data_IF_292730450816
#
_entry.id   IF_292730450816
#
_cell.length_a   1.000
_cell.length_b   1.000
_cell.length_c   1.000
_cell.angle_alpha   90.00
_cell.angle_beta   90.00
_cell.angle_gamma   90.00
#
_symmetry.space_group_name_H-M   'P 1'
#
loop_
_entity.id
_entity.type
_entity.pdbx_description
1 polymer ?
#
# COMPACT_ATOMS: atom_id res chain seq x y z
N UNK A 1 7.79 20.62 5.81
CA UNK A 1 6.32 19.81 6.01
C UNK A 1 7.51 18.84 7.52
N UNK A 2 6.60 18.92 8.54
CA UNK A 2 7.44 17.73 9.45
C UNK A 2 7.58 16.22 9.20
N UNK A 3 8.40 15.96 9.49
CA UNK A 3 9.34 14.62 8.76
C UNK A 3 9.42 13.73 10.18
N UNK A 4 9.07 12.61 10.11
CA UNK A 4 9.43 11.12 11.60
C UNK A 4 9.75 10.07 10.65
N UNK A 5 10.64 10.18 11.62
CA UNK A 5 11.78 9.28 11.30
C UNK A 5 11.16 8.04 12.53
N UNK A 6 11.27 6.96 12.21
CA UNK A 6 11.66 5.44 13.39
C UNK A 6 12.33 4.45 12.55
N UNK A 7 12.70 3.46 12.96
CA UNK A 7 13.32 1.74 12.58
C UNK A 7 12.10 1.00 13.17
N UNK A 8 12.54 0.37 12.22
CA UNK A 8 11.73 -1.14 11.95
C UNK A 8 12.76 -2.42 12.26
N UNK A 9 12.51 -3.06 13.18
CA UNK A 9 14.22 -3.98 13.41
C UNK A 9 13.34 -5.21 13.02
N UNK A 10 14.23 -5.99 11.87
CA UNK A 10 13.28 -7.26 11.29
C UNK A 10 14.61 -8.71 11.51
N UNK A 11 14.58 -9.84 11.74
CA UNK A 11 15.38 -10.54 11.41
C UNK A 11 15.04 -10.85 10.38
N UNK A 12 16.35 -10.58 9.83
CA UNK A 12 16.94 -11.36 8.70
C UNK A 12 17.23 -13.38 8.86
N UNK A 13 16.80 -13.84 7.77
CA UNK A 13 16.08 -15.50 7.54
C UNK A 13 17.41 -15.82 6.43
N UNK A 14 18.29 -14.96 5.53
CA UNK A 14 18.83 -15.77 4.80
C UNK A 14 20.09 -16.43 4.74
N UNK A 15 20.17 -16.94 6.00
CA UNK A 15 20.99 -18.86 5.81
C UNK A 15 19.92 -19.60 6.63
N UNK A 16 20.60 -21.05 6.01
CA UNK A 16 19.71 -22.01 6.39
C UNK A 16 20.53 -22.43 7.60
N UNK A 17 21.90 -22.14 7.74
CA UNK A 17 23.19 -23.28 8.72
C UNK A 17 22.72 -22.67 9.81
N UNK A 18 22.40 -21.63 10.27
CA UNK A 18 22.58 -20.95 11.52
C UNK A 18 21.26 -19.64 11.67
N UNK A 19 20.09 -20.35 12.58
CA UNK A 19 19.26 -19.65 13.47
C UNK A 19 19.90 -18.99 14.09
N UNK A 20 20.63 -18.78 14.87
CA UNK A 20 21.09 -18.14 16.29
C UNK A 20 21.77 -16.70 15.42
N UNK A 21 22.23 -16.39 14.48
CA UNK A 21 22.81 -15.98 13.43
C UNK A 21 22.06 -14.73 13.09
N UNK A 22 20.71 -14.77 13.09
CA UNK A 22 20.09 -13.66 12.35
C UNK A 22 19.94 -12.30 12.40
N UNK A 23 20.25 -11.72 11.61
CA UNK A 23 20.69 -10.51 11.60
C UNK A 23 20.11 -9.40 12.16
N UNK A 24 19.87 -8.59 13.13
CA UNK A 24 18.80 -7.50 13.06
C UNK A 24 19.29 -6.26 12.48
N UNK A 25 18.29 -6.00 11.21
CA UNK A 25 18.44 -5.04 9.95
C UNK A 25 17.15 -3.67 10.60
N UNK A 26 17.95 -2.47 11.27
CA UNK A 26 17.17 -1.59 11.26
C UNK A 26 16.62 -0.58 10.42
N UNK A 27 15.21 -0.93 9.61
CA UNK A 27 14.92 -0.14 8.68
C UNK A 27 14.00 1.30 9.02
N UNK A 28 14.90 2.57 8.21
CA UNK A 28 14.39 3.55 8.73
C UNK A 28 12.64 3.80 7.73
N UNK A 29 11.83 4.07 8.30
CA UNK A 29 10.08 4.58 8.46
C UNK A 29 10.17 6.02 8.40
N UNK A 30 9.97 6.27 7.13
CA UNK A 30 9.24 7.99 6.97
C UNK A 30 8.00 8.16 7.33
N UNK A 31 7.71 9.22 7.75
CA UNK A 31 5.83 9.85 7.61
C UNK A 31 5.74 10.83 7.37
N UNK A 32 5.18 11.67 6.12
CA UNK A 32 5.01 12.65 6.02
C UNK A 32 3.43 12.91 5.37
N UNK A 33 3.19 14.59 5.33
CA UNK A 33 1.99 14.89 5.59
C UNK A 33 0.97 14.95 6.63
N UNK A 34 1.40 15.00 7.93
CA UNK A 34 0.68 15.03 9.09
C UNK A 34 1.10 16.35 9.30
N UNK A 35 0.24 17.19 8.67
CA UNK A 35 -0.06 18.43 8.90
C UNK A 35 -0.80 19.25 10.03
N UNK A 36 -1.05 19.44 10.95
CA UNK A 36 -2.17 19.67 11.75
C UNK A 36 -2.72 20.81 11.52
N UNK A 37 -4.08 20.56 11.84
CA UNK A 37 -5.03 21.39 11.05
C UNK A 37 -4.83 22.97 10.90
N UNK A 38 -4.59 23.90 10.34
CA UNK A 38 -4.70 25.24 10.11
C UNK A 38 -4.31 25.62 8.37
N UNK A 39 -5.27 26.46 7.99
CA UNK A 39 -6.19 27.33 8.47
C UNK A 39 -7.47 27.94 7.89
N UNK A 40 -8.26 27.70 9.01
CA UNK A 40 -9.69 28.84 8.56
C UNK A 40 -10.93 28.62 7.66
N UNK A 41 -10.71 27.28 6.79
CA UNK A 41 -11.78 27.49 6.26
C UNK A 41 -13.11 26.41 5.89
N UNK A 42 -13.34 26.99 7.31
CA UNK A 42 -15.45 26.17 7.45
C UNK A 42 -15.15 24.64 8.33
N UNK A 43 -16.32 24.71 8.86
CA UNK A 43 -16.17 23.27 9.60
C UNK A 43 -16.92 22.11 9.29
N UNK A 44 -16.96 21.94 7.94
CA UNK A 44 -17.19 20.97 7.17
C UNK A 44 -16.90 19.61 7.58
N UNK A 45 -17.47 18.44 7.51
CA UNK A 45 -16.56 17.25 7.52
C UNK A 45 -15.99 16.71 7.01
N UNK A 46 -14.31 16.84 6.95
CA UNK A 46 -13.44 16.52 5.95
C UNK A 46 -13.16 15.07 6.17
N UNK A 47 -13.11 14.04 5.03
CA UNK A 47 -12.69 13.06 4.44
C UNK A 47 -11.36 12.39 5.33
N UNK A 48 -11.31 11.32 5.41
CA UNK A 48 -10.12 11.06 6.38
C UNK A 48 -9.13 10.76 5.28
N UNK A 49 -7.88 11.63 5.70
CA UNK A 49 -6.69 11.42 4.74
C UNK A 49 -5.97 9.72 4.24
N UNK A 50 -6.07 9.60 2.73
CA UNK A 50 -5.82 8.27 2.64
C UNK A 50 -4.32 8.06 3.10
N UNK A 51 -4.01 6.93 3.67
CA UNK A 51 -2.69 6.70 3.79
C UNK A 51 -2.46 6.29 2.84
N UNK A 52 -0.75 6.40 1.91
CA UNK A 52 -0.10 5.80 1.24
C UNK A 52 1.40 5.24 2.10
N UNK A 53 1.21 3.80 1.41
CA UNK A 53 2.58 2.97 1.61
C UNK A 53 3.62 3.07 0.78
N UNK A 54 4.56 3.30 0.41
CA UNK A 54 5.28 3.58 -0.62
C UNK A 54 6.23 2.76 -0.79
N UNK A 55 6.60 1.20 -1.60
CA UNK A 55 7.24 0.83 -1.80
C UNK A 55 8.48 0.64 -2.57
N UNK A 56 9.77 0.84 -2.52
CA UNK A 56 10.24 1.59 -4.04
C UNK A 56 10.73 0.44 -4.70
N UNK A 57 11.51 0.91 -5.75
CA UNK A 57 12.21 -0.20 -6.78
C UNK A 57 13.40 -0.89 -6.61
N UNK A 58 13.96 -1.85 -7.18
CA UNK A 58 15.06 -2.51 -7.34
C UNK A 58 15.80 -2.13 -7.14
N UNK A 59 17.22 -1.79 -5.84
CA UNK A 59 18.06 -1.36 -5.21
C UNK A 59 18.00 0.48 -5.32
N UNK A 60 17.03 1.15 -4.97
CA UNK A 60 16.58 2.28 -5.63
C UNK A 60 15.81 2.68 -4.04
N UNK A 61 16.76 3.14 -2.86
CA UNK A 61 15.96 4.58 -2.20
C UNK A 61 15.05 4.71 -2.20
N UNK A 62 13.90 5.15 -1.05
CA UNK A 62 12.51 6.14 -1.20
C UNK A 62 13.24 7.27 -1.50
N UNK A 63 13.89 7.88 -1.01
CA UNK A 63 14.80 9.42 -1.45
C UNK A 63 15.07 9.51 -3.13
N UNK A 64 14.83 8.57 -3.69
CA UNK A 64 15.13 8.89 -5.08
C UNK A 64 13.91 9.11 -5.58
N UNK A 65 12.90 8.72 -5.01
CA UNK A 65 11.25 9.34 -5.15
C UNK A 65 11.15 10.80 -4.67
N UNK A 66 11.32 11.85 -4.33
CA UNK A 66 11.05 12.78 -3.55
C UNK A 66 10.38 13.72 -3.90
N UNK A 67 10.40 14.15 -4.99
CA UNK A 67 9.40 15.00 -6.14
C UNK A 67 7.86 14.44 -6.03
N UNK A 68 7.74 12.82 -6.36
CA UNK A 68 6.41 12.05 -5.84
C UNK A 68 5.98 12.08 -4.48
N UNK A 69 6.53 11.45 -3.75
CA UNK A 69 6.31 11.49 -2.01
C UNK A 69 6.39 12.69 -1.58
N UNK A 70 6.77 14.32 -2.32
CA UNK A 70 6.38 15.42 -1.79
C UNK A 70 4.97 15.50 -2.31
N UNK A 71 4.52 15.53 -3.58
CA UNK A 71 3.35 15.87 -4.13
C UNK A 71 2.47 14.85 -3.64
N UNK A 72 2.62 13.80 -3.78
CA UNK A 72 1.28 13.17 -2.55
C UNK A 72 0.74 13.56 -1.23
N UNK A 73 2.33 14.00 -0.63
CA UNK A 73 1.95 14.52 0.94
C UNK A 73 1.53 16.01 0.57
N UNK A 74 2.04 17.09 0.07
CA UNK A 74 1.55 18.04 -0.66
C UNK A 74 -0.04 18.29 -0.68
N UNK A 75 -1.12 16.73 -1.77
CA UNK A 75 -2.02 16.79 -1.74
C UNK A 75 -2.95 16.24 -0.87
N UNK A 76 -2.44 16.58 0.80
CA UNK A 76 -2.80 15.90 2.01
C UNK A 76 -3.21 14.80 1.72
N UNK A 77 -2.21 13.79 1.41
CA UNK A 77 -2.31 12.30 1.85
C UNK A 77 -1.05 12.28 2.67
N UNK A 78 -1.98 11.09 3.85
CA UNK A 78 -0.13 10.69 4.34
C UNK A 78 0.51 9.87 3.96
N UNK A 79 1.59 10.06 3.57
CA UNK A 79 2.41 9.25 2.60
C UNK A 79 3.80 8.40 3.77
N UNK A 80 4.03 7.05 3.74
CA UNK A 80 4.50 6.36 4.66
C UNK A 80 5.77 5.57 3.83
N UNK A 81 6.98 6.26 3.85
CA UNK A 81 7.68 4.78 2.81
C UNK A 81 9.06 4.54 3.70
N UNK A 82 9.93 3.89 3.41
CA UNK A 82 11.00 2.71 3.98
C UNK A 82 12.21 2.65 3.05
N UNK A 83 13.21 2.70 3.69
CA UNK A 83 14.54 2.61 2.62
C UNK A 83 15.14 0.91 2.88
N UNK A 84 15.19 -0.31 1.85
CA UNK A 84 15.53 -1.58 1.95
C UNK A 84 17.37 -1.02 1.76
N UNK A 85 18.05 -0.30 2.69
CA UNK A 85 19.03 0.35 2.42
C UNK A 85 20.20 -0.31 2.97
N UNK A 86 20.01 -2.13 3.24
CA UNK A 86 20.51 -3.34 3.06
C UNK A 86 20.80 -3.78 1.88
N UNK A 87 19.57 -3.61 0.85
CA UNK A 87 19.81 -4.32 -0.83
C UNK A 87 20.62 -3.92 -1.02
N UNK A 88 21.65 -4.94 -1.81
CA UNK A 88 22.98 -4.51 -2.13
C UNK A 88 23.26 -5.41 -2.96
N UNK A 89 23.84 -5.41 -4.46
CA UNK A 89 24.09 -6.16 -5.50
C UNK A 89 24.42 -7.44 -5.06
N UNK A 90 25.09 -7.33 -4.24
CA UNK A 90 25.97 -8.80 -3.09
C UNK A 90 24.98 -9.49 -2.06
N UNK A 91 23.78 -8.87 -1.91
CA UNK A 91 22.66 -9.37 -0.97
C UNK A 91 21.58 -9.06 -1.46
N UNK A 92 20.58 -9.67 -1.91
CA UNK A 92 19.39 -9.42 -2.50
C UNK A 92 18.15 -10.05 -1.42
N UNK A 93 17.62 -9.16 -0.53
CA UNK A 93 16.39 -9.63 0.07
C UNK A 93 15.28 -9.37 -1.20
N UNK A 94 14.87 -11.04 -0.36
CA UNK A 94 13.64 -11.68 -1.42
C UNK A 94 12.62 -10.93 -1.64
N UNK A 95 11.26 -11.54 -2.03
CA UNK A 95 10.00 -10.69 -2.31
C UNK A 95 9.34 -10.99 -1.21
N UNK A 96 9.39 -12.46 -0.30
CA UNK A 96 8.41 -12.29 0.40
C UNK A 96 9.06 -12.14 1.57
N UNK A 97 10.05 -11.97 2.44
CA UNK A 97 10.27 -11.21 3.51
C UNK A 97 10.18 -9.48 3.06
N UNK A 98 10.12 -9.02 1.46
CA UNK A 98 9.86 -7.60 1.70
C UNK A 98 8.44 -7.54 1.96
N UNK A 99 7.56 -8.49 1.35
CA UNK A 99 6.04 -8.37 2.01
C UNK A 99 6.03 -8.43 3.14
N UNK A 100 6.65 -9.30 3.73
CA UNK A 100 6.96 -9.17 5.29
C UNK A 100 7.35 -8.17 5.90
N UNK A 101 8.06 -7.45 5.41
CA UNK A 101 8.48 -5.86 5.80
C UNK A 101 7.66 -4.88 5.55
N UNK A 102 6.93 -5.27 4.80
CA UNK A 102 5.84 -3.83 4.56
C UNK A 102 4.93 -4.03 5.53
N UNK A 103 4.46 -5.02 5.93
CA UNK A 103 3.66 -5.38 6.90
C UNK A 103 4.00 -4.62 8.34
N UNK A 104 5.75 -4.95 8.77
CA UNK A 104 6.17 -4.17 9.69
C UNK A 104 5.79 -2.72 9.56
N UNK A 105 6.46 -2.39 8.78
CA UNK A 105 6.53 -0.95 8.04
C UNK A 105 5.14 -0.45 8.55
N UNK A 106 3.68 -1.06 8.53
CA UNK A 106 2.53 -0.80 8.18
C UNK A 106 2.32 -1.21 9.81
N UNK A 107 2.63 -1.91 10.68
CA UNK A 107 2.30 -1.53 11.84
C UNK A 107 3.46 -0.89 12.69
N UNK A 108 4.14 0.22 12.61
CA UNK A 108 5.07 1.06 12.99
C UNK A 108 4.72 2.29 12.48
N UNK A 109 3.77 2.69 11.61
CA UNK A 109 2.98 3.56 10.70
C UNK A 109 2.48 3.71 11.77
N UNK A 110 1.38 2.40 11.75
CA UNK A 110 -0.11 2.55 12.54
C UNK A 110 -0.05 2.69 13.79
N UNK A 111 1.21 2.36 14.51
CA UNK A 111 1.43 2.67 16.05
C UNK A 111 2.42 4.46 16.08
N UNK A 112 2.75 5.29 15.14
CA UNK A 112 3.01 6.19 15.01
C UNK A 112 1.93 7.34 15.34
N UNK A 113 1.14 6.99 14.24
CA UNK A 113 -0.45 7.55 13.94
C UNK A 113 -1.17 7.58 15.11
N UNK A 114 -1.72 6.50 15.84
CA UNK A 114 -2.39 6.30 16.71
C UNK A 114 -1.77 6.89 17.98
N UNK A 115 -0.25 6.91 18.09
CA UNK A 115 0.06 7.35 19.17
C UNK A 115 -0.78 8.81 19.94
N UNK A 116 -0.22 9.54 18.34
CA UNK A 116 -0.73 11.06 18.35
C UNK A 116 -2.18 11.01 18.59
N UNK A 117 -3.15 10.61 18.54
CA UNK A 117 -4.56 10.79 18.81
C UNK A 117 -4.62 10.53 20.77
N UNK A 118 -3.70 9.86 21.20
CA UNK A 118 -3.59 10.03 22.77
C UNK A 118 -3.32 11.29 23.28
N UNK A 119 -2.18 12.08 22.52
CA UNK A 119 -1.92 13.73 22.71
C UNK A 119 -2.62 14.86 22.06
N UNK A 120 -3.66 14.27 21.12
CA UNK A 120 -4.98 15.58 20.62
C UNK A 120 -5.69 14.50 20.93
N UNK A 121 -6.40 14.93 22.10
CA UNK A 121 -7.77 14.37 22.36
C UNK A 121 -8.91 15.29 21.73
N UNK A 122 -8.42 16.10 21.32
CA UNK A 122 -9.51 17.45 20.65
C UNK A 122 -9.86 17.15 19.40
N UNK A 123 -8.76 16.43 18.53
CA UNK A 123 -8.50 16.28 17.10
C UNK A 123 -8.37 14.96 16.41
N UNK A 124 -9.64 13.83 17.29
CA UNK A 124 -9.55 13.09 16.69
C UNK A 124 -9.58 12.67 15.02
N UNK A 125 -8.76 12.81 14.33
CA UNK A 125 -8.61 12.41 12.84
C UNK A 125 -8.81 11.21 12.94
N UNK A 126 -9.44 10.43 12.14
CA UNK A 126 -9.47 8.60 11.92
C UNK A 126 -8.21 8.83 11.05
N UNK A 127 -7.12 7.47 11.04
CA UNK A 127 -6.87 6.58 10.30
C UNK A 127 -7.47 6.78 9.05
N UNK A 128 -7.17 7.39 7.76
CA UNK A 128 -7.80 7.38 7.19
C UNK A 128 -7.52 5.87 5.77
N UNK A 129 -8.37 4.72 5.04
CA UNK A 129 -8.08 4.08 3.86
C UNK A 129 -7.03 3.66 3.50
N UNK A 130 -6.24 2.83 3.88
CA UNK A 130 -4.68 2.56 2.99
C UNK A 130 -4.63 1.49 1.62
N UNK A 131 -3.68 2.04 1.29
CA UNK A 131 -3.09 2.06 0.31
C UNK A 131 -1.82 1.64 -0.35
N UNK A 132 -1.67 0.60 -0.73
CA UNK A 132 0.14 -0.05 -1.46
C UNK A 132 0.17 0.87 -2.49
N UNK A 133 1.46 1.38 -2.34
CA UNK A 133 2.16 2.01 -3.60
C UNK A 133 3.25 1.82 -3.92
N UNK A 134 3.32 1.61 -4.99
CA UNK A 134 5.19 0.97 -5.66
C UNK A 134 5.25 1.40 -6.87
N UNK A 135 6.58 1.21 -7.10
CA UNK A 135 7.46 1.39 -8.48
C UNK A 135 8.49 -0.23 -8.64
N UNK A 136 8.36 0.08 -9.88
CA UNK A 136 8.66 -1.67 -10.24
C UNK A 136 9.17 -2.89 -9.38
N UNK A 137 10.34 -3.16 -8.72
CA UNK A 137 9.62 -4.01 -7.78
C UNK A 137 8.99 -4.13 -6.70
N UNK A 138 9.24 -2.24 -6.25
CA UNK A 138 7.58 -2.56 -5.47
C UNK A 138 6.94 -2.15 -5.34
N UNK A 139 6.20 -2.07 -6.78
CA UNK A 139 4.64 -2.23 -7.56
C UNK A 139 4.63 -4.24 -7.13
N UNK A 140 5.41 -4.76 -7.66
CA UNK A 140 5.47 -6.35 -7.24
C UNK A 140 5.32 -6.53 -6.01
N UNK A 141 5.94 -6.05 -5.14
CA UNK A 141 5.72 -6.57 -3.40
C UNK A 141 4.46 -5.81 -3.10
N UNK A 142 4.42 -4.54 -3.11
CA UNK A 142 2.63 -4.49 -3.32
C UNK A 142 1.73 -5.49 -3.38
N UNK A 143 1.76 -5.45 -4.86
CA UNK A 143 0.71 -6.80 -5.49
C UNK A 143 1.05 -7.95 -4.56
N UNK A 144 1.69 -8.16 -4.20
CA UNK A 144 1.86 -9.98 -3.05
C UNK A 144 1.16 -9.53 -1.90
N UNK A 145 1.33 -9.02 -0.94
CA UNK A 145 1.07 -7.92 0.06
C UNK A 145 -0.13 -7.86 0.07
N UNK A 146 -0.57 -7.52 -1.22
CA UNK A 146 -2.52 -7.63 -1.74
C UNK A 146 -3.11 -8.82 -1.51
N UNK A 147 -2.14 -9.50 -1.97
CA UNK A 147 -2.73 -11.20 -2.55
C UNK A 147 -2.58 -11.84 -1.39
N UNK A 148 -1.69 -11.51 -0.62
CA UNK A 148 -1.56 -12.35 1.20
C UNK A 148 -2.31 -11.85 2.02
N UNK A 149 -3.15 -10.67 1.99
CA UNK A 149 -4.07 -9.64 2.80
C UNK A 149 -5.55 -10.30 2.26
N UNK A 150 -5.59 -10.49 0.83
CA UNK A 150 -7.09 -11.48 0.57
C UNK A 150 -6.65 -13.08 0.29
N UNK A 151 -5.78 -13.76 0.96
CA UNK A 151 -5.70 -14.81 0.97
C UNK A 151 -5.66 -15.74 2.64
N UNK A 152 -5.89 -14.36 3.32
CA UNK A 152 -5.62 -14.21 4.79
C UNK A 152 -7.11 -14.24 5.38
N UNK A 153 -7.44 -15.41 6.33
CA UNK A 153 -8.69 -16.36 6.86
C UNK A 153 -9.61 -14.81 7.41
N UNK A 154 -10.67 -14.83 6.82
CA UNK A 154 -12.03 -13.94 7.76
C UNK A 154 -11.55 -13.87 9.27
N UNK A 155 -11.47 -12.55 9.96
CA UNK A 155 -11.25 -12.10 11.30
C UNK A 155 -9.79 -12.40 12.03
N UNK A 156 -9.23 -12.45 10.80
CA UNK A 156 -7.38 -11.98 11.55
C UNK A 156 -7.25 -10.72 10.84
N UNK A 157 -8.22 -9.72 10.54
CA UNK A 157 -7.98 -8.41 10.62
C UNK A 157 -8.38 -7.68 11.69
N UNK A 158 -9.35 -8.31 11.97
CA UNK A 158 -10.25 -7.85 13.64
C UNK A 158 -9.21 -7.99 14.83
N UNK A 159 -8.89 -9.51 14.98
CA UNK A 159 -7.81 -9.63 15.79
C UNK A 159 -6.71 -9.32 15.60
N UNK A 160 -6.24 -8.71 14.97
CA UNK A 160 -4.36 -7.64 14.98
C UNK A 160 -5.37 -6.17 15.13
N UNK A 161 -6.61 -5.85 14.71
CA UNK A 161 -7.15 -4.57 15.34
C UNK A 161 -6.74 -4.29 16.63
N UNK A 162 -7.51 -5.20 17.53
CA UNK A 162 -7.35 -5.47 18.90
C UNK A 162 -6.22 -5.69 19.45
N UNK A 163 -5.84 -6.39 18.94
CA UNK A 163 -3.88 -6.82 19.19
C UNK A 163 -2.87 -5.19 19.49
N UNK A 164 -3.70 -4.40 18.23
CA UNK A 164 -2.85 -2.99 18.63
C UNK A 164 -3.79 -2.21 19.66
N UNK A 165 -4.83 -2.35 20.03
CA UNK A 165 -5.51 -1.61 20.59
C UNK A 165 -5.38 -1.56 21.98
N UNK A 166 -5.19 -3.45 22.48
CA UNK A 166 -5.27 -4.04 23.72
C UNK A 166 -3.74 -4.20 24.42
N UNK A 167 -3.10 -3.15 23.63
CA UNK A 167 -1.73 -3.11 23.69
C UNK A 167 -0.87 -2.51 25.48
N UNK A 168 -2.07 -2.28 26.27
CA UNK A 168 -1.59 -2.04 27.77
C UNK A 168 -1.06 -3.86 28.46
N UNK A 169 -1.71 -4.95 27.72
CA UNK A 169 -0.94 -6.13 28.18
C UNK A 169 -0.14 -7.09 27.74
N UNK A 170 0.50 -5.99 26.30
CA UNK A 170 0.99 -7.36 25.69
C UNK A 170 2.82 -7.34 25.61
N UNK A 171 3.53 -6.56 26.66
CA UNK A 171 4.88 -5.67 26.58
C UNK A 171 5.90 -6.98 27.39
N UNK A 172 5.34 -8.18 27.42
CA UNK A 172 6.41 -9.22 27.47
C UNK A 172 7.33 -10.28 26.54
N UNK A 173 6.45 -10.03 25.26
CA UNK A 173 6.98 -11.14 23.70
C UNK A 173 7.75 -10.31 22.86
N UNK A 174 8.06 -9.00 23.30
CA UNK A 174 8.77 -8.23 21.91
C UNK A 174 9.97 -7.42 22.99
N UNK A 175 11.44 -8.30 22.80
CA UNK A 175 12.56 -7.54 23.68
C UNK A 175 12.65 -6.16 22.88
N UNK A 176 13.19 -5.67 24.00
CA UNK A 176 13.28 -3.94 24.06
C UNK A 176 13.52 -3.25 22.78
N UNK A 177 12.48 -2.74 22.39
CA UNK A 177 12.11 -1.50 21.10
C UNK A 177 13.21 -0.34 21.56
N UNK A 178 14.53 -0.25 21.88
CA UNK A 178 14.71 1.33 21.78
C UNK A 178 14.24 2.36 20.86
N UNK A 179 14.00 2.91 21.51
CA UNK A 179 13.18 4.14 20.56
C UNK A 179 13.65 5.18 20.81
N UNK A 180 14.94 5.47 20.20
CA UNK A 180 16.12 6.48 20.12
C UNK A 180 15.47 7.87 19.36
N UNK A 181 15.21 8.66 20.17
CA UNK A 181 14.49 10.01 19.97
C UNK A 181 15.33 11.22 19.39
N UNK A 182 16.43 10.70 18.02
CA UNK A 182 17.55 11.40 17.24
C UNK A 182 16.84 12.36 17.07
N UNK A 183 16.81 13.68 17.83
CA UNK A 183 16.82 15.24 17.90
C UNK A 183 17.95 16.12 17.67
N UNK A 184 19.23 15.40 16.93
CA UNK A 184 21.06 16.05 16.56
C UNK A 184 21.68 15.82 15.35
N UNK A 185 21.97 16.70 14.94
CA UNK A 185 22.54 17.17 13.97
C UNK A 185 23.80 16.51 13.63
N UNK A 186 23.90 15.77 12.46
CA UNK A 186 25.64 16.06 12.20
C UNK A 186 26.88 16.30 12.37
N UNK A 187 27.31 15.25 12.99
CA UNK A 187 28.93 15.39 13.08
C UNK A 187 29.54 13.79 13.48
N UNK A 188 30.12 13.43 12.49
CA UNK A 188 31.39 12.51 12.53
C UNK A 188 32.26 11.65 11.36
N UNK A 189 33.19 11.78 10.24
CA UNK A 189 33.53 10.86 9.51
C UNK A 189 34.82 10.01 10.02
N UNK A 190 35.14 8.83 9.12
CA UNK A 190 36.41 8.40 9.37
C UNK A 190 36.90 7.17 9.92
N UNK A 191 37.51 6.30 9.19
CA UNK A 191 38.12 5.04 10.37
C UNK A 191 37.62 3.87 10.43
N UNK A 192 38.16 2.56 10.07
CA UNK A 192 39.69 2.24 8.80
C UNK A 192 39.49 0.88 8.64
N UNK A 193 40.06 0.37 7.44
CA UNK A 193 40.51 -0.67 6.89
C UNK A 193 41.05 -1.77 7.67
N UNK A 194 41.08 -2.96 7.84
CA UNK A 194 41.89 -3.85 7.69
C UNK A 194 41.56 -4.71 6.02
N UNK A 195 42.41 -5.36 5.98
CA UNK A 195 42.39 -6.50 5.29
C UNK A 195 42.78 -8.05 6.23
N UNK A 196 42.38 -8.86 5.51
CA UNK A 196 43.51 -10.31 5.63
C UNK A 196 42.57 -11.35 4.60
N UNK A 197 43.57 -11.59 3.87
CA UNK A 197 43.47 -12.92 2.46
C UNK A 197 43.91 -14.38 3.63
N UNK A 198 43.27 -15.81 3.59
CA UNK A 198 43.18 -16.17 2.00
C UNK A 198 41.95 -16.77 2.63
N UNK A 199 41.90 -18.57 2.09
CA UNK A 199 42.34 -19.13 0.97
C UNK A 199 41.39 -20.06 0.23
N UNK A 200 41.60 -20.92 -0.79
CA UNK A 200 40.87 -22.66 -1.45
C UNK A 200 40.09 -23.31 0.16
N UNK A 201 39.48 -24.04 -0.65
CA UNK A 201 39.38 -24.69 -1.38
C UNK A 201 37.80 -25.22 -2.01
N UNK A 202 37.72 -26.20 -3.19
CA UNK A 202 36.69 -26.77 -3.61
C UNK A 202 35.64 -27.93 -2.93
N UNK A 203 34.63 -28.17 -2.90
CA UNK A 203 33.78 -29.20 -3.33
C UNK A 203 32.29 -29.04 -3.39
N UNK A 204 31.56 -29.51 -4.02
CA UNK A 204 30.25 -29.64 -4.76
C UNK A 204 29.26 -30.79 -4.59
N UNK A 205 27.99 -30.50 -3.55
CA UNK A 205 27.03 -31.60 -3.15
C UNK A 205 26.30 -31.34 -3.79
N UNK A 206 25.62 -32.62 -4.54
CA UNK A 206 24.30 -32.48 -4.86
C UNK A 206 23.27 -32.41 -4.30
N UNK A 207 22.55 -31.43 -4.01
CA UNK A 207 21.28 -31.60 -3.23
C UNK A 207 19.67 -31.78 -4.40
N UNK A 208 19.29 -32.87 -4.27
CA UNK A 208 17.92 -33.33 -4.83
C UNK A 208 17.17 -33.65 -3.20
N UNK A 209 16.51 -32.04 -2.77
CA UNK A 209 15.33 -32.50 -1.98
C UNK A 209 14.49 -30.72 -1.99
N UNK A 210 13.25 -31.64 -2.72
CA UNK A 210 12.14 -30.52 -2.82
C UNK A 210 11.90 -30.41 -1.06
N UNK A 211 12.55 -30.01 -0.58
CA UNK A 211 11.98 -29.09 0.68
C UNK A 211 10.68 -28.37 0.72
N UNK A 212 9.53 -28.90 1.89
CA UNK A 212 8.43 -28.13 1.62
C UNK A 212 8.19 -27.43 2.64
N UNK A 213 8.88 -25.98 2.56
CA UNK A 213 8.88 -25.01 3.24
C UNK A 213 7.86 -24.44 3.57
N UNK A 214 7.21 -25.16 5.32
CA UNK A 214 6.21 -24.79 6.05
C UNK A 214 5.98 -22.83 5.98
N UNK A 215 4.61 -22.79 4.76
CA UNK A 215 4.37 -22.14 4.29
C UNK A 215 4.01 -20.90 5.83
N UNK A 216 4.14 -20.56 6.99
CA UNK A 216 3.87 -19.73 8.13
C UNK A 216 3.60 -18.47 7.74
N UNK A 217 2.25 -18.33 7.17
CA UNK A 217 2.02 -17.41 6.77
C UNK A 217 1.38 -16.31 8.08
N UNK A 218 2.18 -15.61 8.11
CA UNK A 218 1.65 -14.27 8.91
C UNK A 218 0.72 -13.92 7.96
N UNK A 219 -0.88 -13.81 8.76
CA UNK A 219 -1.57 -13.10 8.17
C UNK A 219 -1.56 -11.45 7.89
N UNK A 220 -1.60 -10.96 7.20
CA UNK A 220 -1.26 -9.51 6.53
C UNK A 220 -2.60 -8.58 6.84
N UNK A 221 -3.05 -8.73 8.09
CA UNK A 221 -3.89 -7.75 8.60
C UNK A 221 -4.17 -5.87 7.86
N UNK A 222 -3.47 -5.65 6.50
CA UNK A 222 -3.27 -4.15 6.73
C UNK A 222 -5.34 -4.03 6.34
N UNK A 223 -5.80 -2.92 6.39
CA UNK A 223 -7.67 -2.68 5.85
C UNK A 223 -7.07 -1.80 4.95
N UNK A 224 -6.87 -2.79 3.85
CA UNK A 224 -6.36 -2.01 2.05
C UNK A 224 -7.91 -1.79 2.05
N UNK A 225 -8.02 -0.40 0.95
CA UNK A 225 -8.52 0.08 -0.10
C UNK A 225 -7.83 -0.06 -1.80
N UNK A 226 -6.99 -0.07 -1.53
CA UNK A 226 -6.33 -0.30 -3.06
C UNK A 226 -5.47 -0.55 -3.10
N UNK A 227 -4.96 -0.97 -4.58
CA UNK A 227 -3.07 -0.47 -4.73
C UNK A 227 -3.23 0.83 -5.76
N UNK A 228 -1.59 0.86 -5.72
CA UNK A 228 -1.37 1.87 -6.96
C UNK A 228 0.04 1.01 -7.55
N UNK A 229 0.29 0.77 -8.97
CA UNK A 229 1.39 -0.02 -9.48
C UNK A 229 2.25 0.94 -10.42
N UNK A 230 3.26 1.88 -10.26
CA UNK A 230 3.66 2.46 -10.89
C UNK A 230 4.90 1.63 -12.28
N UNK A 231 4.67 1.52 -13.09
CA UNK A 231 5.20 0.60 -14.57
C UNK A 231 5.88 -0.35 -13.30
N UNK A 232 5.10 -1.29 -13.24
CA UNK A 232 5.02 -2.70 -12.31
C UNK A 232 5.98 -3.63 -13.42
N UNK A 233 6.82 -4.42 -12.72
CA UNK A 233 7.74 -5.46 -13.05
C UNK A 233 7.53 -6.72 -12.62
N UNK A 234 7.17 -7.97 -13.43
CA UNK A 234 7.37 -9.50 -12.67
C UNK A 234 8.14 -9.92 -12.96
N UNK A 235 9.42 -9.83 -13.44
CA UNK A 235 10.47 -10.32 -13.65
C UNK A 235 11.57 -10.28 -12.31
N UNK A 236 12.11 -10.47 -12.54
CA UNK A 236 13.56 -10.73 -11.07
C UNK A 236 14.26 -10.19 -11.93
N UNK A 237 15.81 -10.09 -11.51
CA UNK A 237 17.27 -10.02 -11.91
C UNK A 237 17.61 -11.03 -12.29
N UNK A 238 17.60 -12.24 -11.46
CA UNK A 238 18.50 -13.84 -11.04
C UNK A 238 16.75 -14.48 -12.27
N UNK A 239 17.35 -15.38 -12.57
CA UNK A 239 16.67 -16.60 -12.76
C UNK A 239 15.65 -17.38 -11.62
N UNK A 240 14.08 -17.11 -11.86
CA UNK A 240 13.69 -16.94 -11.23
C UNK A 240 13.57 -18.47 -10.13
N UNK A 241 14.05 -18.58 -9.15
CA UNK A 241 13.68 -19.21 -7.99
C UNK A 241 12.52 -18.88 -7.14
N UNK A 242 11.31 -19.41 -7.68
CA UNK A 242 9.68 -18.56 -7.50
C UNK A 242 9.43 -19.15 -6.08
N UNK A 243 10.27 -19.49 -5.10
CA UNK A 243 10.40 -19.79 -3.69
C UNK A 243 10.69 -18.07 -2.93
N UNK A 244 11.69 -17.79 -3.63
CA UNK A 244 12.25 -16.31 -2.94
C UNK A 244 11.55 -15.34 -3.58
N UNK A 245 11.56 -15.56 -5.28
CA UNK A 245 10.75 -14.33 -5.69
C UNK A 245 9.73 -14.63 -6.69
N UNK A 246 8.56 -15.10 -5.87
CA UNK A 246 7.39 -15.35 -6.75
C UNK A 246 6.83 -14.56 -7.49
N UNK A 247 6.03 -14.40 -8.86
CA UNK A 247 5.25 -13.62 -9.65
C UNK A 247 3.92 -13.70 -9.18
N UNK A 248 4.10 -11.83 -9.61
CA UNK A 248 3.00 -11.35 -8.59
C UNK A 248 1.65 -12.19 -9.82
N UNK A 249 2.11 -11.66 -10.79
CA UNK A 249 1.28 -12.17 -11.63
C UNK A 249 0.09 -13.24 -11.58
N UNK A 250 1.20 -14.32 -11.17
CA UNK A 250 0.38 -15.54 -11.08
C UNK A 250 -0.01 -15.36 -9.48
N UNK A 251 0.40 -14.83 -8.68
CA UNK A 251 -0.08 -14.45 -7.24
C UNK A 251 -1.91 -13.76 -7.41
N UNK A 252 -1.93 -12.64 -8.06
CA UNK A 252 -3.18 -12.36 -8.24
C UNK A 252 -3.83 -13.69 -9.20
N UNK A 253 -3.50 -14.30 -10.53
CA UNK A 253 -4.58 -14.92 -10.89
C UNK A 253 -4.87 -16.31 -10.09
N UNK A 254 -4.17 -16.51 -8.91
CA UNK A 254 -3.97 -17.38 -8.12
C UNK A 254 -5.12 -16.60 -6.80
N UNK A 255 -5.47 -15.64 -6.89
CA UNK A 255 -6.42 -15.17 -5.41
C UNK A 255 -7.87 -14.90 -6.09
N UNK A 256 -8.30 -16.21 -5.13
CA UNK A 256 -9.79 -16.34 -5.88
C UNK A 256 -10.56 -15.34 -5.51
N UNK A 257 -12.06 -15.04 -6.44
CA UNK A 257 -13.04 -13.86 -6.19
C UNK A 257 -13.02 -14.14 -4.76
N UNK A 258 -13.43 -13.37 -3.55
CA UNK A 258 -14.04 -13.58 -2.30
C UNK A 258 -15.53 -13.65 -2.43
N UNK A 259 -15.83 -14.54 -2.67
CA UNK A 259 -17.80 -14.89 -3.24
C UNK A 259 -18.04 -14.54 -1.89
N UNK A 260 -18.60 -13.11 -2.44
CA UNK A 260 -19.44 -12.18 -1.18
C UNK A 260 -20.34 -13.33 -0.46
N UNK A 261 -19.93 -13.50 1.06
CA UNK A 261 -20.43 -13.52 2.14
C UNK A 261 -21.55 -12.61 2.24
N UNK A 262 -22.87 -12.50 1.80
CA UNK A 262 -23.23 -11.46 2.21
C UNK A 262 -23.71 -11.98 3.58
N UNK A 263 -24.44 -11.24 4.18
CA UNK A 263 -24.13 -11.07 5.70
C UNK A 263 -25.32 -11.49 6.29
N UNK A 264 -25.30 -13.30 6.64
CA UNK A 264 -26.37 -14.25 6.41
C UNK A 264 -25.99 -14.44 8.60
N UNK A 265 -26.00 -12.99 9.24
CA UNK A 265 -25.86 -13.13 10.37
C UNK A 265 -27.18 -11.90 10.93
N UNK A 266 -28.38 -12.47 10.45
CA UNK A 266 -29.70 -12.22 10.93
C UNK A 266 -30.18 -13.62 11.92
N UNK A 267 -29.89 -14.15 12.35
CA UNK A 267 -30.42 -15.38 13.41
C UNK A 267 -30.90 -14.28 14.76
N UNK A 268 -31.98 -14.35 15.17
CA UNK A 268 -32.50 -13.52 16.05
C UNK A 268 -31.77 -13.80 17.91
N UNK A 269 -31.51 -13.35 18.11
CA UNK A 269 -31.15 -13.42 19.78
C UNK A 269 -31.58 -12.28 20.79
N UNK A 270 -32.85 -12.26 21.14
CA UNK A 270 -33.09 -11.05 22.17
C UNK A 270 -32.10 -10.98 23.75
N UNK A 271 -31.74 -10.19 23.51
CA UNK A 271 -30.99 -10.20 24.85
C UNK A 271 -31.01 -8.11 25.13
N UNK A 272 -31.00 -7.92 26.49
CA UNK A 272 -31.02 -6.84 27.00
C UNK A 272 -30.02 -5.35 26.68
N UNK A 273 -30.45 -4.11 26.83
CA UNK A 273 -29.26 -3.18 26.45
C UNK A 273 -28.59 -2.95 28.03
N UNK A 274 -27.81 -2.58 27.74
CA UNK A 274 -26.66 -1.98 28.66
C UNK A 274 -25.84 -0.55 27.77
N UNK A 275 -25.53 0.24 28.49
CA UNK A 275 -24.92 1.65 27.81
C UNK A 275 -23.78 1.52 28.19
N UNK A 276 -22.84 2.27 27.17
CA UNK A 276 -21.13 2.31 27.25
C UNK A 276 -20.58 2.91 26.06
N UNK A 277 -19.77 4.35 25.85
CA UNK A 277 -19.53 4.70 24.56
C UNK A 277 -18.44 3.90 23.92
N UNK A 278 -18.17 3.60 22.58
CA UNK A 278 -17.74 2.85 21.57
C UNK A 278 -18.04 2.66 20.56
N UNK A 279 -17.82 3.98 19.86
CA UNK A 279 -18.45 3.61 18.07
C UNK A 279 -17.01 3.34 17.25
N UNK A 280 -17.00 1.99 17.70
CA UNK A 280 -16.19 1.33 16.65
C UNK A 280 -16.87 1.24 14.97
N UNK A 281 -16.06 1.59 14.35
CA UNK A 281 -16.50 2.15 12.81
C UNK A 281 -16.16 -0.07 12.43
N UNK A 282 -17.43 -0.27 12.53
CA UNK A 282 -17.01 -1.89 12.51
C UNK A 282 -17.08 -2.09 10.24
N UNK A 283 -16.08 -3.05 9.97
CA UNK A 283 -15.81 -2.83 8.52
C UNK A 283 -17.25 -3.91 8.01
N UNK A 284 -18.27 -3.24 8.12
CA UNK A 284 -19.10 -4.15 7.70
C UNK A 284 -20.21 -4.18 6.40
N UNK A 285 -19.70 -5.52 5.57
CA UNK A 285 -20.65 -5.42 4.10
C UNK A 285 -20.34 -4.69 3.14
N UNK A 286 -19.60 -5.38 2.78
CA UNK A 286 -19.84 -5.50 0.81
C UNK A 286 -19.32 -4.32 0.04
N UNK A 287 -18.01 -3.98 0.22
CA UNK A 287 -17.20 -3.79 -0.74
C UNK A 287 -16.82 -4.73 -1.71
N UNK A 288 -16.77 -5.21 -2.77
CA UNK A 288 -17.08 -6.36 -3.86
C UNK A 288 -15.46 -7.23 -3.86
N UNK A 289 -15.35 -8.04 -2.87
CA UNK A 289 -14.40 -9.11 -3.05
C UNK A 289 -13.01 -8.48 -3.05
N UNK A 290 -12.47 -7.62 -4.22
CA UNK A 290 -11.45 -7.75 -5.23
C UNK A 290 -11.18 -5.90 -4.46
N UNK A 291 -10.05 -5.63 -4.42
CA UNK A 291 -9.63 -4.26 -4.00
C UNK A 291 -9.14 -3.82 -5.54
N UNK A 292 -9.80 -2.65 -5.68
CA UNK A 292 -9.92 -1.37 -6.57
C UNK A 292 -8.06 -1.48 -7.19
N UNK A 293 -7.84 -1.01 -8.26
CA UNK A 293 -6.08 -0.86 -8.71
C UNK A 293 -6.18 0.42 -9.84
N UNK A 294 -5.10 1.10 -9.61
CA UNK A 294 -4.57 2.25 -10.47
C UNK A 294 -3.31 1.49 -10.96
N UNK A 295 -3.29 1.57 -12.30
CA UNK A 295 -1.65 1.30 -12.67
C UNK A 295 -1.42 2.53 -13.69
N UNK A 296 0.31 2.46 -13.74
CA UNK A 296 0.34 4.03 -14.23
C UNK A 296 1.72 3.30 -14.87
N UNK A 297 1.80 3.20 -16.44
CA UNK A 297 2.67 2.51 -17.00
C UNK A 297 3.65 3.85 -17.93
N UNK A 298 4.54 3.28 -18.10
CA UNK A 298 5.71 4.12 -18.50
C UNK A 298 5.83 3.59 -20.35
N UNK A 299 5.41 4.33 -21.70
CA UNK A 299 5.25 3.61 -22.79
C UNK A 299 6.43 3.10 -23.19
N UNK A 300 7.38 3.91 -22.89
CA UNK A 300 9.74 4.05 -23.35
C UNK A 300 9.78 2.17 -22.68
N UNK A 301 9.06 1.30 -22.93
CA UNK A 301 10.07 -0.04 -22.40
C UNK A 301 10.99 -0.53 -23.09
N UNK A 302 11.91 -1.06 -22.25
CA UNK A 302 13.12 -1.78 -22.72
C UNK A 302 13.40 -2.62 -21.75
N UNK A 303 15.14 -3.29 -21.74
CA UNK A 303 15.18 -4.73 -21.44
C UNK A 303 14.93 -5.06 -20.08
N UNK A 304 14.77 -4.04 -19.43
CA UNK A 304 14.15 -4.15 -17.68
C UNK A 304 13.09 -3.90 -17.36
N UNK A 305 12.51 -3.78 -18.27
CA UNK A 305 10.73 -4.23 -18.49
C UNK A 305 10.40 -4.84 -19.78
N UNK A 306 10.50 -6.22 -20.01
CA UNK A 306 9.89 -7.09 -20.95
C UNK A 306 8.58 -6.96 -21.32
N UNK A 307 7.95 -6.16 -22.48
CA UNK A 307 6.41 -6.12 -22.48
C UNK A 307 4.94 -6.88 -22.31
N UNK A 308 5.96 -8.40 -22.19
CA UNK A 308 5.14 -9.14 -22.10
C UNK A 308 4.55 -9.47 -19.75
N UNK A 309 5.41 -9.06 -19.58
CA UNK A 309 5.54 -9.11 -18.17
C UNK A 309 5.52 -7.32 -17.66
N UNK A 310 5.29 -6.37 -18.28
CA UNK A 310 4.93 -4.67 -18.14
C UNK A 310 3.74 -4.57 -17.60
N UNK A 311 3.43 -3.15 -17.24
CA UNK A 311 1.78 -2.17 -16.44
C UNK A 311 0.82 -3.49 -17.24
N UNK A 312 0.79 -3.35 -18.86
CA UNK A 312 -0.27 -3.76 -19.32
C UNK A 312 -0.40 -5.53 -18.74
N UNK A 313 0.46 -6.39 -18.76
CA UNK A 313 0.07 -7.57 -17.90
C UNK A 313 -0.35 -7.31 -16.32
N UNK A 314 -0.38 -6.55 -15.81
CA UNK A 314 -0.60 -6.20 -14.25
C UNK A 314 -2.10 -5.65 -14.70
N UNK A 315 -2.28 -4.61 -15.88
CA UNK A 315 -3.93 -4.34 -15.70
C UNK A 315 -4.66 -5.40 -15.75
N UNK A 316 -4.29 -6.19 -17.05
CA UNK A 316 -5.05 -7.53 -17.77
C UNK A 316 -5.39 -8.74 -16.59
N UNK A 317 -4.52 -8.81 -16.15
CA UNK A 317 -4.59 -10.23 -15.10
C UNK A 317 -5.42 -9.50 -13.70
N UNK A 318 -5.35 -8.13 -13.46
CA UNK A 318 -6.03 -7.30 -12.10
C UNK A 318 -7.69 -7.82 -12.10
N UNK A 319 -7.91 -8.39 -11.25
CA UNK A 319 -9.57 -9.45 -11.09
C UNK A 319 -10.52 -8.04 -10.70
N UNK A 320 -9.92 -6.97 -9.82
CA UNK A 320 -10.93 -6.63 -9.42
C UNK A 320 -10.83 -4.96 -10.30
N UNK A 321 -11.70 -4.15 -9.99
CA UNK A 321 -12.43 -2.44 -10.68
C UNK A 321 -10.75 -2.04 -10.69
N UNK A 322 -10.57 -1.63 -12.00
CA UNK A 322 -9.33 -1.51 -12.35
C UNK A 322 -9.51 -0.02 -13.53
N UNK A 323 -8.16 0.65 -12.90
CA UNK A 323 -7.90 1.99 -13.96
C UNK A 323 -6.28 1.84 -14.55
N UNK A 324 -6.34 1.95 -15.97
CA UNK A 324 -4.20 2.46 -16.46
C UNK A 324 -4.12 3.74 -16.96
N UNK A 325 -3.39 4.47 -16.55
CA UNK A 325 -3.08 5.32 -17.05
C UNK A 325 -1.32 4.90 -17.53
N UNK A 326 -1.40 5.26 -19.30
CA UNK A 326 -0.10 5.49 -19.94
C UNK A 326 0.43 6.73 -20.17
N UNK A 327 1.64 6.42 -19.94
CA UNK A 327 2.53 8.01 -20.14
C UNK A 327 3.59 7.51 -21.70
N UNK A 328 3.45 7.33 -23.21
CA UNK A 328 3.05 7.01 -24.05
C UNK A 328 4.71 7.29 -23.84
N UNK A 329 5.24 8.43 -23.57
CA UNK A 329 6.45 9.15 -23.63
C UNK A 329 7.59 8.76 -22.64
N UNK A 330 7.02 8.33 -21.58
CA UNK A 330 7.57 8.36 -20.58
C UNK A 330 8.48 6.78 -20.03
N UNK A 331 9.72 6.91 -19.55
CA UNK A 331 10.39 5.37 -19.66
C UNK A 331 10.37 5.02 -18.27
N UNK A 332 10.59 3.74 -17.95
CA UNK A 332 10.61 3.25 -16.45
C UNK A 332 11.43 3.76 -15.62
N UNK A 333 12.63 4.70 -15.00
CA UNK A 333 13.16 5.23 -14.80
C UNK A 333 12.87 6.35 -14.36
N UNK A 334 11.79 6.79 -14.89
CA UNK A 334 11.47 8.85 -14.83
C UNK A 334 10.73 8.61 -13.85
N UNK A 335 9.75 8.00 -12.91
CA UNK A 335 9.21 8.11 -11.69
C UNK A 335 10.37 8.41 -10.42
N UNK A 336 11.70 8.49 -10.90
CA UNK A 336 12.58 8.80 -10.17
C UNK A 336 13.14 10.28 -10.08
N UNK A 337 13.06 10.70 -9.24
CA UNK A 337 13.81 12.48 -9.38
C UNK A 337 15.02 12.43 -10.29
N UNK A 338 16.26 11.37 -10.13
CA UNK A 338 17.23 11.41 -10.37
C UNK A 338 17.39 9.95 -11.36
N UNK A 339 18.03 9.82 -12.39
CA UNK A 339 18.04 8.32 -12.40
C UNK A 339 19.57 7.89 -13.16
N UNK A 340 20.34 6.98 -12.38
CA UNK A 340 22.06 6.96 -12.61
C UNK A 340 21.90 6.35 -13.87
N UNK A 341 23.19 7.08 -14.96
CA UNK A 341 23.36 6.42 -15.91
C UNK A 341 23.92 5.32 -16.51
N UNK A 342 23.73 4.32 -15.62
CA UNK A 342 24.24 2.78 -15.41
C UNK A 342 22.88 1.99 -15.50
N UNK A 343 22.07 2.54 -14.76
CA UNK A 343 20.51 1.99 -14.45
C UNK A 343 19.88 2.76 -16.05
N UNK A 344 19.68 3.71 -16.50
CA UNK A 344 19.74 3.95 -17.80
C UNK A 344 20.08 3.22 -19.31
N UNK A 345 21.29 2.84 -18.99
CA UNK A 345 21.35 1.89 -19.68
C UNK A 345 20.59 0.75 -19.42
N UNK A 346 20.32 -0.11 -18.93
CA UNK A 346 19.53 -1.32 -19.27
C UNK A 346 17.45 -1.19 -18.94
N UNK A 347 17.62 0.39 -18.65
CA UNK A 347 15.97 0.84 -19.33
C UNK A 347 15.89 2.22 -20.26
N UNK A 348 14.61 1.67 -21.32
CA UNK A 348 14.67 2.90 -22.35
C UNK A 348 14.34 4.06 -21.68
N UNK A 349 15.17 5.24 -21.98
CA UNK A 349 14.48 6.89 -21.70
C UNK A 349 13.47 7.06 -22.53
N UNK A 350 13.31 8.06 -21.53
CA UNK A 350 11.77 8.60 -21.91
C UNK A 350 12.29 10.04 -23.43
N UNK A 351 10.99 10.40 -23.88
CA UNK A 351 11.14 11.30 -25.68
C UNK A 351 10.74 12.72 -25.11
N UNK A 352 11.27 13.60 -24.60
CA UNK A 352 11.12 14.94 -24.88
C UNK A 352 10.67 15.18 -23.36
N UNK A 353 10.50 14.48 -22.58
CA UNK A 353 9.36 14.59 -21.21
C UNK A 353 10.85 14.19 -19.79
N UNK A 354 10.29 15.12 -19.13
CA UNK A 354 11.12 15.66 -17.91
C UNK A 354 10.84 14.90 -16.40
N UNK A 355 11.22 13.92 -15.61
CA UNK A 355 11.21 13.31 -14.44
C UNK A 355 10.65 13.82 -13.33
N UNK A 356 10.59 14.93 -13.39
CA UNK A 356 9.64 15.60 -12.58
C UNK A 356 8.43 15.88 -13.21
N UNK A 357 8.03 15.94 -14.32
CA UNK A 357 6.36 15.93 -14.79
C UNK A 357 5.86 14.45 -15.17
N UNK A 358 6.82 13.10 -15.48
CA UNK A 358 6.23 11.56 -14.53
C UNK A 358 5.94 11.50 -13.22
N UNK A 359 6.72 12.27 -12.49
CA UNK A 359 6.62 12.11 -11.08
C UNK A 359 5.34 12.79 -10.63
N UNK A 360 5.12 14.05 -11.64
CA UNK A 360 3.63 14.75 -10.64
C UNK A 360 2.23 14.38 -11.65
N UNK A 361 2.72 13.52 -12.97
CA UNK A 361 1.24 12.73 -13.64
C UNK A 361 1.38 11.90 -13.14
N UNK A 362 2.27 10.53 -12.19
CA UNK A 362 1.84 9.86 -11.29
C UNK A 362 1.34 9.81 -9.97
N UNK A 363 1.68 11.08 -9.32
CA UNK A 363 1.03 12.00 -8.42
C UNK A 363 -0.55 11.82 -8.35
N UNK A 364 -0.72 13.20 -9.39
CA UNK A 364 -2.15 13.53 -9.51
C UNK A 364 -2.94 12.02 -9.92
N UNK A 365 -2.80 11.35 -10.92
CA UNK A 365 -3.18 10.19 -10.90
C UNK A 365 -3.71 9.33 -9.49
N UNK A 366 -2.63 9.05 -8.42
CA UNK A 366 -2.52 8.26 -7.18
C UNK A 366 -3.80 9.03 -6.50
N UNK A 367 -3.34 10.63 -6.40
CA UNK A 367 -4.15 11.08 -5.62
C UNK A 367 -5.98 10.80 -6.29
N UNK A 368 -5.99 11.56 -7.06
CA UNK A 368 -7.57 11.38 -7.70
C UNK A 368 -8.10 9.84 -7.39
N UNK A 369 -7.24 8.72 -7.57
CA UNK A 369 -7.34 7.39 -7.38
C UNK A 369 -7.76 7.39 -6.13
N UNK A 370 -7.04 7.39 -5.49
CA UNK A 370 -7.13 7.31 -3.68
C UNK A 370 -8.41 7.58 -3.34
N UNK A 371 -8.25 9.18 -3.26
CA UNK A 371 -9.54 9.99 -3.14
C UNK A 371 -11.08 9.82 -3.68
N UNK A 372 -10.81 9.29 -5.08
CA UNK A 372 -12.31 8.33 -5.60
C UNK A 372 -12.92 7.44 -4.85
N UNK A 373 -11.78 6.22 -4.36
CA UNK A 373 -11.98 5.02 -3.59
C UNK A 373 -12.83 5.66 -2.40
N UNK A 374 -11.86 6.71 -1.28
CA UNK A 374 -11.86 6.85 -0.10
C UNK A 374 -13.62 7.72 0.14
N UNK A 375 -13.77 8.60 -0.88
CA UNK A 375 -14.82 9.26 -1.60
C UNK A 375 -16.59 8.00 -1.70
N UNK A 376 -16.56 6.86 -2.78
CA UNK A 376 -16.90 5.93 -2.61
C UNK A 376 -17.41 4.93 -1.14
N UNK A 377 -16.29 4.98 -0.73
CA UNK A 377 -16.05 3.77 0.87
C UNK A 377 -17.48 4.58 1.44
N UNK A 378 -17.06 5.68 1.68
CA UNK A 378 -17.92 6.57 2.55
C UNK A 378 -19.51 6.56 2.15
N UNK A 379 -19.98 6.76 0.84
CA UNK A 379 -21.41 6.70 -0.21
C UNK A 379 -21.49 5.55 0.56
N UNK A 380 -20.96 4.17 0.14
CA UNK A 380 -21.97 3.02 0.26
C UNK A 380 -22.04 2.70 1.77
N UNK A 381 -21.60 3.66 2.81
CA UNK A 381 -21.68 3.17 4.35
C UNK A 381 -23.57 3.38 4.42
N UNK A 382 -24.09 2.34 5.16
CA UNK A 382 -25.77 2.65 4.83
C UNK A 382 -25.83 3.63 5.17
N UNK A 383 -26.70 4.55 5.11
CA UNK A 383 -27.19 6.25 6.12
C UNK A 383 -28.57 5.44 7.08
N UNK A 384 -28.12 5.24 8.36
CA UNK A 384 -28.52 4.51 9.44
C UNK A 384 -30.06 4.53 9.00
N UNK A 385 -30.91 3.22 8.86
CA UNK A 385 -32.33 3.50 8.55
C UNK A 385 -32.71 3.62 10.22
N UNK A 386 -33.06 5.45 10.34
CA UNK A 386 -33.65 5.97 11.52
C UNK A 386 -35.38 4.93 11.48
N UNK A 387 -35.09 4.20 12.41
CA UNK A 387 -36.56 3.37 12.95
C UNK A 387 -37.15 4.67 13.56
N UNK A 388 -38.27 5.71 12.61
CA UNK A 388 -38.65 6.41 13.95
C UNK A 388 -39.85 5.64 14.38
N UNK A 389 -39.76 5.40 15.56
CA UNK A 389 -40.33 5.11 16.84
C UNK A 389 -41.66 5.77 16.72
N UNK A 390 -42.04 6.59 15.54
CA UNK A 390 -43.41 7.61 15.91
C UNK A 390 -44.56 6.73 16.02
N UNK A 391 -45.05 6.73 17.41
CA UNK A 391 -46.28 6.14 17.89
C UNK A 391 -47.42 7.60 17.81
N UNK A 392 -47.94 7.46 16.67
CA UNK A 392 -48.38 8.55 15.83
C UNK A 392 -49.27 8.52 14.93
N UNK A 393 -50.93 7.81 14.83
CA UNK A 393 -51.78 7.62 13.82
C UNK A 393 -52.41 9.14 13.12
N UNK A 394 -52.41 9.03 11.65
CA UNK A 394 -53.30 9.65 11.31
C UNK A 394 -52.87 9.34 10.23
N UNK A 395 -54.39 9.46 9.30
CA UNK A 395 -54.93 8.93 8.17
C UNK A 395 -54.86 9.95 7.09
N UNK A 396 -54.96 9.54 5.70
CA UNK A 396 -55.35 9.97 4.64
C UNK A 396 -54.01 11.10 3.92
N UNK A 397 -54.22 11.06 2.42
CA UNK A 397 -53.07 11.43 1.87
C UNK A 397 -52.31 10.58 0.20
N UNK A 398 -53.40 10.35 -0.83
CA UNK A 398 -52.64 9.27 -1.65
C UNK A 398 -51.50 10.61 -2.41
N UNK A 399 -50.03 10.17 -2.05
CA UNK A 399 -49.30 11.14 -3.31
C UNK A 399 -48.75 10.08 -4.53
N UNK A 400 -48.67 10.67 -5.64
CA UNK A 400 -48.14 9.83 -6.61
C UNK A 400 -46.50 9.21 -6.50
N UNK A 401 -46.25 7.86 -6.85
CA UNK A 401 -45.09 7.40 -7.17
C UNK A 401 -44.45 7.80 -7.40
N UNK A 402 -42.93 8.59 -6.99
CA UNK A 402 -41.66 8.90 -7.35
C UNK A 402 -40.95 7.67 -7.85
N UNK A 403 -40.27 7.61 -8.65
CA UNK A 403 -39.69 5.89 -9.50
C UNK A 403 -38.46 6.54 -8.99
N UNK A 404 -37.44 5.86 -7.95
CA UNK A 404 -36.64 6.20 -7.41
C UNK A 404 -35.57 4.84 -8.03
N UNK A 405 -35.18 5.36 -8.77
CA UNK A 405 -34.01 4.11 -9.71
C UNK A 405 -32.94 3.71 -9.05
N UNK A 406 -33.17 2.91 -7.72
CA UNK A 406 -32.49 2.06 -6.75
C UNK A 406 -31.23 1.60 -7.00
N UNK A 407 -30.55 1.84 -8.10
CA UNK A 407 -29.58 0.66 -8.46
C UNK A 407 -28.60 1.32 -7.58
N UNK A 408 -28.15 0.22 -6.87
CA UNK A 408 -27.25 0.47 -5.98
C UNK A 408 -25.55 0.84 -6.15
N UNK A 409 -25.14 1.89 -6.24
CA UNK A 409 -23.83 2.48 -6.79
C UNK A 409 -22.85 2.45 -6.19
N UNK A 410 -22.23 1.25 -6.65
CA UNK A 410 -20.94 0.74 -6.66
C UNK A 410 -19.95 1.51 -7.61
N UNK A 411 -18.75 1.81 -6.77
CA UNK A 411 -17.99 2.79 -7.68
C UNK A 411 -17.26 1.95 -8.82
N UNK A 412 -18.01 2.68 -10.32
CA UNK A 412 -17.49 2.15 -11.55
C UNK A 412 -15.99 2.52 -11.85
N UNK A 413 -15.17 1.74 -12.75
CA UNK A 413 -14.32 1.96 -13.08
C UNK A 413 -14.20 3.31 -14.04
N UNK A 414 -15.08 3.51 -14.67
CA UNK A 414 -15.54 4.31 -15.49
C UNK A 414 -15.74 5.53 -14.61
N UNK A 415 -15.98 5.56 -13.22
CA UNK A 415 -15.77 7.36 -12.57
C UNK A 415 -14.23 7.38 -12.34
N UNK A 416 -13.46 6.05 -11.84
CA UNK A 416 -12.23 6.48 -11.55
C UNK A 416 -11.43 6.73 -12.88
N UNK A 417 -11.51 6.26 -13.64
CA UNK A 417 -11.35 7.10 -14.91
C UNK A 417 -11.49 8.27 -15.34
N UNK A 418 -12.93 8.78 -15.37
CA UNK A 418 -13.02 10.25 -15.20
C UNK A 418 -12.14 11.13 -14.40
N UNK A 419 -12.15 10.55 -12.99
CA UNK A 419 -11.44 11.45 -11.82
C UNK A 419 -9.81 11.38 -12.16
N UNK A 420 -9.30 10.18 -12.73
CA UNK A 420 -7.93 10.43 -13.14
C UNK A 420 -7.56 11.35 -14.40
N UNK A 421 -8.15 11.34 -15.24
CA UNK A 421 -8.51 12.43 -16.62
C UNK A 421 -8.51 13.93 -16.33
N UNK A 422 -9.28 14.11 -15.61
CA UNK A 422 -9.75 15.43 -14.92
C UNK A 422 -8.27 15.73 -14.28
N UNK A 423 -7.70 15.15 -13.34
CA UNK A 423 -6.76 15.65 -12.65
C UNK A 423 -5.43 14.83 -13.05
N UNK A 424 -5.07 14.23 -14.19
CA UNK A 424 -4.01 14.71 -15.41
C UNK A 424 -3.94 16.04 -16.53
N UNK A 425 -5.44 16.08 -16.78
CA UNK A 425 -6.05 17.10 -17.68
C UNK A 425 -5.10 18.59 -16.64
N UNK A 426 -5.61 18.56 -15.48
CA UNK A 426 -4.81 19.96 -14.44
C UNK A 426 -3.50 19.89 -13.65
N UNK A 427 -2.99 18.91 -14.01
CA UNK A 427 -1.66 18.58 -13.62
C UNK A 427 -0.25 18.39 -14.30
N UNK A 428 -0.86 18.26 -15.35
CA UNK A 428 0.30 17.74 -16.61
C UNK A 428 0.38 18.36 -18.40
N UNK A 429 1.03 18.79 -18.72
CA UNK A 429 1.08 18.76 -20.37
C UNK A 429 1.50 17.84 -20.78
N UNK A 430 1.77 16.32 -20.33
CA UNK A 430 2.33 15.38 -21.08
C UNK A 430 1.21 14.51 -21.43
N UNK A 431 1.49 14.02 -22.35
CA UNK A 431 0.57 12.79 -23.25
C UNK A 431 0.26 11.89 -22.41
N UNK A 432 -1.36 11.44 -22.28
CA UNK A 432 -1.39 10.25 -21.54
C UNK A 432 -2.68 9.83 -22.39
N UNK A 433 -2.82 8.41 -21.80
CA UNK A 433 -4.04 7.97 -22.06
C UNK A 433 -4.88 6.54 -21.00
N UNK A 434 -6.28 6.98 -20.73
CA UNK A 434 -6.96 6.50 -19.37
C UNK A 434 -7.48 5.52 -19.81
N UNK A 435 -6.93 3.90 -19.84
CA UNK A 435 -8.49 2.82 -20.05
C UNK A 435 -8.61 2.68 -18.60
N UNK A 436 -10.08 1.87 -18.53
CA UNK A 436 -10.74 1.42 -17.29
C UNK A 436 -11.42 0.14 -17.55
N UNK A 437 -11.67 -0.80 -16.83
CA UNK A 437 -12.44 -1.84 -16.74
C UNK A 437 -12.75 -2.04 -15.40
N UNK A 438 -13.93 -3.03 -15.17
CA UNK A 438 -14.77 -3.99 -14.54
C UNK A 438 -14.69 -5.19 -15.03
N UNK A 439 -14.21 -6.34 -13.90
CA UNK A 439 -14.61 -7.76 -14.77
C UNK A 439 -16.04 -8.04 -15.09
#
# INVERSE_FOLDING_TARGET
MPHYFSYVTVKDRTGEEDETAARKVSVPVEVRGLSCGGDGAGAGSAAPAPVLIFSSGFLTPAAAYGTLLQQLAAAGCVVVSYDKSFETLSYLMDDNDSVRLLAEVWRRAAELLAGRQGQQQQQQQAVGPVFLVGHSRGAKVSVLAAAAAAAAPAGAAEAYAVAIADRRGLASIVGDVLVEGGDEASSRRSQASRQQSTTTATESPQHTSAAAASSAQLPLPLPLAGVVLLDPADGAFEPQDAARYPSALAAVAATPPRVGVSAAASATSEAPAASGAGAGVGAAGGITELLPALVVGAGRGGDCVPRAKNFRAFYEAWPGPRVLVTLPDAGHLQFLDTSDGLAQSMCAAGRGVANAQVAAAAAAATVAFARGVVAATAATTPIGVGVDVGAGGGAGGGGKGWESGGGRGGLGAVELRGLCERALEGATALRFSVEAAVP
#
